data_IF_497914696598
#
_entry.id   IF_497914696598
#
_cell.length_a   1.000
_cell.length_b   1.000
_cell.length_c   1.000
_cell.angle_alpha   90.00
_cell.angle_beta   90.00
_cell.angle_gamma   90.00
#
_symmetry.space_group_name_H-M   'P 1'
#
loop_
_entity.id
_entity.type
_entity.pdbx_description
1 polymer ?
#
# COMPACT_ATOMS: atom_id res chain seq x y z
N UNK A 1 -10.24 -12.47 -12.68
CA UNK A 1 -11.02 -11.80 -11.98
C UNK A 1 -12.28 -11.61 -12.46
N UNK A 2 -13.36 -12.26 -10.93
CA UNK A 2 -14.38 -12.79 -11.55
C UNK A 2 -15.30 -11.49 -11.63
N UNK A 3 -15.10 -10.31 -12.09
CA UNK A 3 -16.16 -9.15 -12.38
C UNK A 3 -16.89 -8.65 -11.17
N UNK A 4 -16.63 -9.26 -10.08
CA UNK A 4 -17.83 -8.83 -8.81
C UNK A 4 -16.94 -7.85 -8.12
N UNK A 5 -17.54 -6.92 -7.26
CA UNK A 5 -16.87 -6.37 -6.02
C UNK A 5 -16.92 -7.86 -5.11
N UNK A 6 -15.97 -7.29 -3.97
CA UNK A 6 -15.46 -8.70 -2.49
C UNK A 6 -14.42 -7.91 -1.58
N UNK A 7 -14.46 -8.49 -0.40
CA UNK A 7 -14.21 -7.88 0.34
C UNK A 7 -14.87 -6.88 1.30
N UNK A 8 -14.28 -6.39 2.61
CA UNK A 8 -14.97 -5.38 3.63
C UNK A 8 -13.56 -4.12 3.87
N UNK A 9 -14.72 -3.63 4.78
CA UNK A 9 -13.60 -2.25 5.16
C UNK A 9 -13.31 -3.20 6.19
N UNK A 10 -13.86 -3.66 7.24
CA UNK A 10 -13.01 -4.74 8.20
C UNK A 10 -11.71 -5.46 7.92
N UNK A 11 -10.72 -5.05 7.13
CA UNK A 11 -9.95 -5.84 6.96
C UNK A 11 -7.97 -5.35 6.99
N UNK A 12 -7.97 -4.86 7.92
CA UNK A 12 -6.82 -4.45 8.77
C UNK A 12 -6.41 -5.39 9.74
N UNK A 13 -5.86 -6.68 9.17
CA UNK A 13 -5.39 -8.32 9.91
C UNK A 13 -3.86 -8.08 9.13
N UNK A 14 -3.14 -8.72 9.83
CA UNK A 14 -2.13 -10.02 9.16
C UNK A 14 -1.95 -11.01 9.81
N UNK A 15 -1.07 -11.68 9.02
CA UNK A 15 -0.99 -13.24 9.72
C UNK A 15 0.66 -13.89 9.54
N UNK A 16 0.18 -14.68 10.62
CA UNK A 16 1.79 -15.27 11.09
C UNK A 16 1.81 -16.73 11.15
N UNK A 17 3.06 -16.74 10.36
CA UNK A 17 3.18 -17.91 10.20
C UNK A 17 4.83 -18.61 10.73
N UNK A 18 5.25 -19.76 11.32
CA UNK A 18 5.80 -20.37 11.45
C UNK A 18 6.31 -21.67 11.57
N UNK A 19 7.09 -22.91 11.51
CA UNK A 19 7.77 -23.91 11.70
C UNK A 19 7.62 -24.27 13.00
N UNK A 20 8.04 -23.51 13.61
CA UNK A 20 8.42 -23.60 15.10
C UNK A 20 8.52 -22.13 16.09
N UNK A 21 7.20 -22.12 16.85
CA UNK A 21 7.18 -21.00 17.95
C UNK A 21 8.27 -21.04 18.98
N UNK A 22 8.79 -22.20 19.38
CA UNK A 22 9.60 -21.96 20.27
C UNK A 22 11.38 -22.26 20.02
N UNK A 23 11.59 -21.39 18.71
CA UNK A 23 12.81 -21.92 18.59
C UNK A 23 13.84 -21.24 19.79
N UNK A 24 15.17 -22.22 19.76
CA UNK A 24 16.23 -22.09 20.43
C UNK A 24 16.73 -21.03 20.07
N UNK A 25 16.88 -20.00 19.24
CA UNK A 25 17.40 -18.78 18.58
C UNK A 25 16.12 -18.01 18.32
N UNK A 26 15.87 -16.82 18.27
CA UNK A 26 14.48 -15.91 17.72
C UNK A 26 15.21 -16.04 16.02
N UNK A 27 14.68 -16.39 15.34
CA UNK A 27 14.29 -15.94 13.37
C UNK A 27 14.21 -14.49 12.71
N UNK A 28 14.92 -14.87 11.33
CA UNK A 28 14.63 -13.66 10.77
C UNK A 28 13.40 -13.77 11.24
N UNK A 29 12.52 -12.53 10.22
CA UNK A 29 11.13 -12.10 10.24
C UNK A 29 11.31 -11.88 8.92
N UNK A 30 10.25 -11.94 8.04
CA UNK A 30 10.06 -11.49 6.92
C UNK A 30 8.44 -10.85 6.88
N UNK A 31 8.67 -9.73 6.15
CA UNK A 31 7.16 -9.08 6.08
C UNK A 31 7.03 -8.79 4.12
N UNK A 32 5.86 -9.42 4.02
CA UNK A 32 5.89 -9.50 2.66
C UNK A 32 4.22 -8.27 2.91
N UNK A 33 4.35 -7.61 1.53
CA UNK A 33 3.49 -6.50 1.39
C UNK A 33 3.06 -6.92 0.06
N UNK A 34 1.43 -7.27 -0.07
CA UNK A 34 0.97 -7.71 -1.38
C UNK A 34 1.38 -6.57 -2.32
N UNK A 35 1.15 -6.76 -3.67
CA UNK A 35 1.19 -6.26 -4.82
C UNK A 35 -0.39 -5.92 -5.11
N UNK A 36 -0.98 -5.51 -6.82
CA UNK A 36 -2.08 -5.32 -6.24
C UNK A 36 -2.34 -3.56 -6.77
N UNK A 37 -1.92 -3.06 -7.41
CA UNK A 37 -1.83 -1.50 -7.69
C UNK A 37 -2.33 -0.91 -6.73
N UNK A 38 -2.38 -0.96 -5.56
CA UNK A 38 -2.81 -0.43 -4.74
C UNK A 38 -4.97 -0.19 -4.53
N UNK A 39 -5.18 -0.99 -5.41
CA UNK A 39 -6.39 -1.52 -5.36
C UNK A 39 -7.25 -3.12 -6.02
N UNK A 40 -6.45 -3.97 -5.41
CA UNK A 40 -6.76 -4.83 -5.29
C UNK A 40 -5.03 -5.67 -4.13
N UNK A 41 -5.83 -7.25 -3.99
CA UNK A 41 -4.83 -7.56 -3.26
C UNK A 41 -5.65 -8.28 -1.73
N UNK A 42 -4.84 -9.32 -1.03
CA UNK A 42 -5.15 -9.95 0.08
C UNK A 42 -3.87 -10.96 0.61
N UNK A 43 -4.07 -11.03 1.75
CA UNK A 43 -3.02 -11.66 2.66
C UNK A 43 -3.75 -13.21 2.45
N UNK A 44 -4.50 -13.55 2.37
CA UNK A 44 -5.10 -15.02 2.02
C UNK A 44 -3.83 -16.08 1.51
N UNK A 45 -4.15 -17.54 1.90
CA UNK A 45 -3.34 -18.38 2.02
C UNK A 45 -3.32 -19.30 0.41
N UNK A 46 -4.86 -19.27 -0.41
CA UNK A 46 -4.80 -19.37 -1.65
C UNK A 46 -4.37 -18.80 -2.52
N UNK A 47 -3.70 -17.27 -2.49
CA UNK A 47 -3.05 -16.36 -3.03
C UNK A 47 -1.51 -16.87 -3.04
N UNK A 48 -1.77 -16.28 -1.49
CA UNK A 48 -0.13 -16.00 -0.45
C UNK A 48 0.23 -17.18 0.18
N UNK A 49 0.03 -18.22 -0.26
CA UNK A 49 -0.03 -19.42 1.02
C UNK A 49 2.06 -19.28 1.47
N UNK A 50 1.95 -19.85 2.54
CA UNK A 50 3.28 -19.55 3.75
C UNK A 50 4.03 -20.98 3.03
N UNK A 51 3.60 -22.32 2.68
CA UNK A 51 3.60 -24.10 2.73
C UNK A 51 5.47 -23.49 2.17
N UNK A 52 5.95 -22.73 0.99
CA UNK A 52 7.32 -23.20 1.07
C UNK A 52 8.37 -22.31 1.67
N UNK A 53 8.21 -20.66 2.22
CA UNK A 53 9.21 -20.05 3.48
C UNK A 53 8.71 -21.36 4.63
N UNK A 54 7.65 -21.54 5.24
CA UNK A 54 7.57 -22.19 6.13
C UNK A 54 8.79 -23.81 6.37
N UNK A 55 9.59 -24.03 5.15
CA UNK A 55 10.20 -25.05 5.31
C UNK A 55 11.77 -24.83 5.38
N UNK A 56 11.95 -23.32 5.87
CA UNK A 56 13.10 -22.37 6.32
C UNK A 56 12.63 -22.32 7.85
N UNK A 57 13.48 -21.70 8.35
CA UNK A 57 13.75 -21.29 9.91
C UNK A 57 13.67 -19.90 10.15
N UNK A 58 12.30 -19.49 9.87
CA UNK A 58 11.75 -17.91 9.20
C UNK A 58 10.64 -18.12 10.33
N UNK A 59 10.01 -16.53 10.78
CA UNK A 59 8.63 -16.47 10.75
C UNK A 59 8.74 -15.36 9.76
N UNK A 60 7.13 -16.04 8.94
CA UNK A 60 6.56 -14.64 7.56
C UNK A 60 5.48 -14.46 7.99
N UNK A 61 5.32 -13.30 7.73
CA UNK A 61 4.17 -12.74 8.02
C UNK A 61 3.71 -11.52 6.88
N UNK A 62 2.36 -11.76 6.37
CA UNK A 62 1.51 -11.35 5.53
C UNK A 62 0.55 -9.91 6.29
N UNK A 63 0.62 -8.67 5.32
CA UNK A 63 0.08 -7.85 5.99
C UNK A 63 -1.26 -7.69 5.13
N UNK A 64 -2.41 -7.09 5.59
CA UNK A 64 -3.41 -6.42 4.65
C UNK A 64 -3.36 -4.81 4.90
N UNK A 65 -3.83 -3.82 3.75
CA UNK A 65 -3.98 -2.42 4.44
C UNK A 65 -5.36 -2.12 2.94
N UNK A 66 -6.09 -0.85 3.69
CA UNK A 66 -6.86 -0.34 3.13
C UNK A 66 -6.20 -0.35 1.40
N UNK A 67 -7.08 -0.41 0.22
CA UNK A 67 -6.88 -0.35 -0.88
C UNK A 67 -7.89 0.15 -1.47
N UNK A 68 -7.64 1.21 -3.26
CA UNK A 68 -8.72 1.89 -3.59
C UNK A 68 -8.58 3.43 -2.92
N UNK A 69 -9.99 3.44 -3.29
CA UNK A 69 -10.47 5.48 -2.42
C UNK A 69 -10.78 4.98 -1.10
N UNK A 70 -10.94 4.09 -0.54
CA UNK A 70 -10.62 3.84 0.98
C UNK A 70 -9.67 3.98 1.71
N UNK A 71 -8.52 3.30 0.87
CA UNK A 71 -7.04 3.69 1.19
C UNK A 71 -6.22 4.76 0.59
N UNK A 72 -6.66 5.28 -0.39
CA UNK A 72 -5.72 6.75 -0.48
C UNK A 72 -7.04 7.95 -1.32
N UNK A 73 -7.96 7.81 -0.44
CA UNK A 73 -8.56 9.27 -0.86
C UNK A 73 -7.67 10.37 -0.06
N UNK A 74 -7.34 11.24 -0.91
CA UNK A 74 -6.67 12.84 -0.45
C UNK A 74 -7.28 13.95 -0.52
N UNK A 75 -7.80 14.62 0.27
CA UNK A 75 -8.32 16.27 0.81
C UNK A 75 -7.52 17.19 0.82
N UNK A 76 -7.95 18.60 0.22
CA UNK A 76 -6.81 19.44 0.49
C UNK A 76 -7.31 20.17 1.98
N UNK A 77 -8.03 19.90 2.38
CA UNK A 77 -8.89 20.99 3.39
C UNK A 77 -8.32 20.41 4.42
N UNK A 78 -7.38 20.80 5.46
CA UNK A 78 -6.94 20.32 6.74
C UNK A 78 -7.78 19.67 7.54
N UNK A 79 -8.98 20.32 7.87
CA UNK A 79 -9.70 20.47 8.82
C UNK A 79 -10.78 18.94 8.93
N UNK A 80 -10.70 18.48 7.76
CA UNK A 80 -11.53 17.19 7.39
C UNK A 80 -10.28 15.81 7.84
N UNK A 81 -8.97 16.06 8.09
CA UNK A 81 -7.99 15.57 8.50
C UNK A 81 -8.19 13.68 7.64
N UNK A 82 -7.94 14.11 6.13
CA UNK A 82 -8.13 13.33 5.09
C UNK A 82 -6.98 13.61 4.23
N UNK A 83 -5.86 13.65 4.51
CA UNK A 83 -4.34 13.71 3.98
C UNK A 83 -3.74 12.81 2.97
N UNK A 84 -4.61 11.82 3.02
CA UNK A 84 -3.92 10.77 1.81
C UNK A 84 -3.56 9.57 2.28
N UNK A 85 -2.72 8.70 1.92
CA UNK A 85 -1.76 7.33 2.54
C UNK A 85 -2.61 6.73 3.37
N UNK A 86 -3.68 6.54 3.78
CA UNK A 86 -4.38 5.65 4.58
C UNK A 86 -3.96 4.44 4.46
N UNK A 87 -3.80 3.67 3.52
CA UNK A 87 -3.37 2.25 3.42
C UNK A 87 -1.94 2.50 3.38
N UNK A 88 -0.56 3.25 3.53
CA UNK A 88 0.30 3.31 3.95
C UNK A 88 0.22 3.56 4.91
N UNK A 89 -0.28 4.23 5.71
CA UNK A 89 -0.56 4.60 7.13
C UNK A 89 -0.92 2.82 8.14
N UNK A 90 -1.69 2.44 7.34
CA UNK A 90 -1.89 0.77 7.78
C UNK A 90 -0.56 0.21 8.05
N UNK A 91 0.24 0.22 6.79
CA UNK A 91 1.20 -0.59 6.71
C UNK A 91 2.29 -0.04 7.65
N UNK A 92 2.49 1.09 7.93
CA UNK A 92 3.25 1.67 9.42
C UNK A 92 2.85 1.44 10.28
N UNK A 93 1.71 0.88 10.79
CA UNK A 93 1.06 0.45 11.70
C UNK A 93 1.32 -0.87 12.16
N UNK A 94 1.13 -1.67 11.14
CA UNK A 94 1.62 -3.11 10.60
C UNK A 94 3.14 -3.69 11.13
N UNK A 95 3.59 -2.41 10.15
CA UNK A 95 5.05 -2.79 10.64
C UNK A 95 5.94 -2.59 12.28
N UNK A 96 5.04 -1.54 13.06
CA UNK A 96 5.02 -1.00 13.96
C UNK A 96 4.68 -2.25 15.73
N UNK A 97 3.63 -3.04 14.58
CA UNK A 97 2.86 -4.22 15.59
C UNK A 97 3.81 -5.24 15.08
N UNK A 98 4.40 -5.43 13.94
CA UNK A 98 5.19 -6.48 13.86
C UNK A 98 6.81 -6.34 14.74
N UNK A 99 7.14 -4.89 14.69
CA UNK A 99 8.55 -4.80 15.97
C UNK A 99 8.19 -4.84 17.27
N UNK A 100 7.18 -4.65 17.65
CA UNK A 100 7.05 -4.71 18.84
C UNK A 100 6.28 -6.44 19.45
N UNK A 101 6.08 -6.85 18.43
CA UNK A 101 4.99 -8.34 18.63
C UNK A 101 5.82 -10.06 18.29
N UNK A 102 6.46 -9.71 17.03
CA UNK A 102 7.11 -10.90 16.20
C UNK A 102 7.68 -11.64 17.81
N UNK A 103 8.79 -11.27 18.47
CA UNK A 103 9.16 -11.89 19.64
C UNK A 103 8.21 -13.03 19.95
N UNK A 104 6.73 -13.11 20.10
CA UNK A 104 6.08 -13.71 20.63
C UNK A 104 5.84 -15.13 19.90
N UNK A 105 5.88 -14.78 18.54
CA UNK A 105 6.03 -15.59 17.52
C UNK A 105 7.60 -16.08 17.19
N UNK A 106 8.54 -16.46 18.07
CA UNK A 106 10.08 -16.68 17.81
C UNK A 106 10.50 -15.91 16.63
N UNK A 107 10.45 -14.71 16.71
CA UNK A 107 10.81 -13.74 15.73
C UNK A 107 11.91 -12.97 16.65
N UNK A 108 13.03 -12.76 15.46
CA UNK A 108 13.77 -11.55 16.07
C UNK A 108 13.48 -10.24 15.80
N UNK A 109 12.80 -8.89 16.86
CA UNK A 109 12.83 -8.08 16.10
C UNK A 109 13.96 -6.96 15.38
N UNK A 110 15.01 -7.59 15.71
CA UNK A 110 16.00 -7.14 15.26
C UNK A 110 17.34 -7.40 14.14
N UNK A 111 16.82 -8.30 13.18
CA UNK A 111 16.41 -8.85 12.06
C UNK A 111 15.08 -9.11 11.35
N UNK A 112 13.94 -7.93 11.06
CA UNK A 112 13.29 -7.84 10.11
C UNK A 112 13.33 -7.43 8.80
N UNK A 113 13.27 -8.58 7.87
CA UNK A 113 13.40 -7.41 6.38
C UNK A 113 12.26 -7.88 5.66
N UNK A 114 11.45 -6.41 5.27
CA UNK A 114 10.43 -6.23 4.37
C UNK A 114 10.50 -6.33 2.83
N UNK A 115 9.40 -7.12 2.48
CA UNK A 115 9.60 -7.42 0.97
C UNK A 115 8.46 -7.34 0.03
N UNK A 116 8.54 -6.86 -1.07
CA UNK A 116 6.75 -6.78 -1.60
C UNK A 116 7.11 -7.14 -3.24
N UNK A 117 6.01 -6.72 -3.74
CA UNK A 117 5.57 -7.45 -5.29
C UNK A 117 5.39 -6.05 -6.34
N UNK A 118 5.30 -5.29 -7.22
CA UNK A 118 4.44 -4.59 -7.85
C UNK A 118 4.57 -3.37 -6.92
N UNK A 119 3.05 -3.21 -6.83
CA UNK A 119 2.54 -1.93 -5.51
C UNK A 119 3.08 -2.57 -4.52
N UNK A 120 2.95 -3.27 -3.95
CA UNK A 120 3.84 -3.93 -2.69
C UNK A 120 5.28 -3.71 -2.15
N UNK A 121 6.33 -3.61 -3.89
CA UNK A 121 7.72 -3.30 -3.83
C UNK A 121 7.92 -1.72 -3.86
N UNK A 122 6.69 -0.84 -4.22
CA UNK A 122 6.93 0.38 -3.97
C UNK A 122 6.20 0.78 -2.61
N UNK A 123 5.62 -0.25 -1.80
CA UNK A 123 5.06 0.06 -0.55
C UNK A 123 6.26 0.12 -0.03
N UNK A 124 7.41 -1.61 0.14
CA UNK A 124 8.36 -1.25 0.78
C UNK A 124 9.09 -0.36 0.81
N UNK A 125 9.34 0.31 -0.48
CA UNK A 125 10.31 1.32 -0.46
C UNK A 125 9.68 2.87 -0.38
N UNK A 126 8.77 3.42 -0.09
CA UNK A 126 7.42 3.87 0.59
C UNK A 126 8.14 3.78 2.29
N UNK A 127 8.24 2.55 3.02
CA UNK A 127 8.13 2.09 4.19
C UNK A 127 10.18 2.59 4.22
N UNK A 128 10.63 2.64 3.69
CA UNK A 128 12.13 2.52 3.34
C UNK A 128 12.46 4.00 3.74
N UNK A 129 11.74 4.69 3.04
CA UNK A 129 11.47 6.56 2.50
C UNK A 129 11.06 6.94 3.76
N UNK A 130 9.75 7.22 4.45
CA UNK A 130 8.91 7.76 5.23
C UNK A 130 9.78 7.65 6.98
N UNK A 131 9.84 8.95 7.31
CA UNK A 131 10.51 9.08 8.97
C UNK A 131 9.93 7.98 9.98
N UNK A 132 8.38 7.61 9.29
CA UNK A 132 7.46 7.27 10.47
C UNK A 132 7.70 5.26 10.65
N UNK A 133 8.80 5.48 9.86
CA UNK A 133 9.22 4.01 10.02
C UNK A 133 10.72 3.30 10.36
N UNK A 134 11.93 4.87 10.34
CA UNK A 134 13.12 5.10 10.84
C UNK A 134 13.28 3.83 11.88
N UNK A 135 14.26 2.56 11.09
CA UNK A 135 15.04 1.25 12.00
C UNK A 135 13.65 0.59 12.85
N UNK A 136 12.60 0.69 12.38
CA UNK A 136 11.70 -0.69 12.35
C UNK A 136 11.97 -1.50 11.28
N UNK A 137 12.82 -1.40 10.69
CA UNK A 137 13.42 -2.94 9.70
C UNK A 137 15.06 -2.42 9.22
N UNK A 138 15.43 -3.74 8.74
CA UNK A 138 17.25 -4.00 8.84
C UNK A 138 17.27 -4.72 7.55
N UNK A 139 15.83 -4.64 6.69
CA UNK A 139 16.80 -4.99 5.18
C UNK A 139 15.39 -5.01 4.42
N UNK A 140 15.67 -4.62 2.82
CA UNK A 140 14.47 -4.31 2.15
C UNK A 140 14.60 -5.38 0.85
N UNK A 141 13.49 -5.74 0.20
CA UNK A 141 13.43 -6.41 -0.96
C UNK A 141 12.76 -5.91 -1.85
N UNK A 142 12.65 -5.10 -2.80
CA UNK A 142 11.99 -4.17 -4.37
C UNK A 142 11.86 -5.49 -5.19
N UNK A 143 10.91 -6.43 -5.67
CA UNK A 143 10.26 -7.32 -6.60
C UNK A 143 9.32 -6.34 -7.44
N UNK A 144 10.01 -6.03 -9.11
CA UNK A 144 9.47 -5.44 -9.84
C UNK A 144 8.93 -4.22 -9.74
N UNK A 145 8.86 -3.33 -8.73
CA UNK A 145 8.74 -1.84 -8.39
C UNK A 145 9.54 -0.97 -7.88
N UNK A 146 9.24 0.36 -7.45
CA UNK A 146 9.37 1.23 -6.29
C UNK A 146 8.69 2.38 -6.03
N UNK A 147 9.29 2.94 -5.53
CA UNK A 147 8.44 4.47 -5.08
C UNK A 147 8.16 5.67 -6.48
N UNK A 148 9.47 5.43 -7.43
CA UNK A 148 9.54 6.67 -8.06
C UNK A 148 9.02 5.92 -9.34
N UNK A 149 8.71 4.59 -9.78
CA UNK A 149 7.86 4.07 -10.83
C UNK A 149 6.87 5.17 -11.09
N UNK A 150 5.82 5.11 -12.79
CA UNK A 150 4.70 6.52 -12.39
C UNK A 150 3.42 5.87 -11.96
N UNK A 151 3.19 4.56 -12.25
CA UNK A 151 2.25 4.12 -11.30
C UNK A 151 2.33 4.03 -9.77
N UNK A 152 3.36 4.73 -9.27
CA UNK A 152 4.06 4.38 -7.56
C UNK A 152 2.78 5.60 -7.40
N UNK A 153 2.68 6.55 -7.80
CA UNK A 153 2.08 7.99 -6.81
C UNK A 153 1.21 8.41 -7.92
N UNK A 154 0.58 9.42 -7.32
CA UNK A 154 -0.48 10.12 -8.17
C UNK A 154 -0.98 11.46 -7.36
N UNK A 155 -1.34 12.41 -7.65
CA UNK A 155 -2.07 13.60 -7.41
C UNK A 155 -3.88 13.45 -7.57
N UNK A 156 -4.15 13.21 -6.48
CA UNK A 156 -5.37 12.67 -6.99
C UNK A 156 -6.44 13.49 -6.03
N UNK A 157 -6.01 14.35 -5.36
CA UNK A 157 -6.85 15.33 -4.56
C UNK A 157 -8.41 15.79 -5.10
N UNK A 158 -8.06 15.93 -6.69
CA UNK A 158 -9.52 16.63 -7.25
C UNK A 158 -10.49 15.47 -7.42
N UNK A 159 -9.87 13.89 -7.22
CA UNK A 159 -10.72 12.86 -8.07
C UNK A 159 -11.47 12.68 -7.15
N UNK A 160 -12.16 12.46 -5.92
CA UNK A 160 -12.78 12.33 -4.68
C UNK A 160 -14.07 13.34 -4.99
N UNK A 161 -14.05 14.02 -5.69
CA UNK A 161 -15.08 14.63 -5.93
C UNK A 161 -15.57 14.58 -7.10
N UNK A 162 -14.46 13.89 -7.99
CA UNK A 162 -15.38 12.87 -9.57
C UNK A 162 -15.80 11.83 -9.01
N UNK A 163 -15.45 10.83 -8.08
CA UNK A 163 -16.21 9.69 -7.76
C UNK A 163 -17.39 9.97 -6.80
N UNK A 164 -17.40 11.51 -5.82
CA UNK A 164 -18.31 11.71 -5.29
C UNK A 164 -20.07 11.65 -6.63
N UNK A 165 -19.71 12.33 -7.65
CA UNK A 165 -20.20 12.97 -9.00
C UNK A 165 -20.82 11.67 -9.33
N UNK A 166 -19.12 10.43 -9.77
CA UNK A 166 -19.75 9.03 -10.29
C UNK A 166 -20.78 8.67 -9.36
N UNK A 167 -21.18 8.73 -8.22
CA UNK A 167 -21.97 7.85 -7.02
C UNK A 167 -23.10 8.98 -7.23
N UNK A 168 -23.56 10.11 -7.53
CA UNK A 168 -24.94 10.63 -7.53
C UNK A 168 -24.92 12.05 -6.99
N UNK A 169 -23.48 12.38 -6.16
CA UNK A 169 -23.34 13.76 -5.80
C UNK A 169 -23.75 14.52 -6.62
N UNK A 170 -24.96 15.79 -6.25
CA UNK A 170 -25.16 17.06 -6.31
C UNK A 170 -25.26 18.32 -5.23
N UNK A 171 -24.21 18.70 -6.26
CA UNK A 171 -23.25 20.14 -4.60
C UNK A 171 -22.06 20.46 -5.49
N UNK A 172 -21.54 21.48 -4.84
CA UNK A 172 -20.15 22.11 -5.38
C UNK A 172 -19.05 21.51 -5.05
N UNK A 173 -18.30 21.93 -5.77
CA UNK A 173 -16.25 20.95 -5.60
C UNK A 173 -16.17 21.69 -4.42
N UNK A 174 -16.49 21.13 -3.08
CA UNK A 174 -16.12 21.55 -2.08
C UNK A 174 -15.63 20.03 -0.68
N UNK A 175 -14.55 20.23 -0.34
CA UNK A 175 -14.21 19.22 0.37
C UNK A 175 -14.96 18.43 1.46
N UNK A 176 -15.42 19.22 2.15
CA UNK A 176 -16.04 18.89 3.06
C UNK A 176 -17.30 18.30 2.97
N UNK A 177 -18.21 18.89 2.35
CA UNK A 177 -19.95 18.50 1.63
C UNK A 177 -19.27 17.11 0.70
N UNK A 178 -18.05 17.16 -0.30
CA UNK A 178 -18.32 15.81 -0.83
C UNK A 178 -17.53 14.84 -0.05
N UNK A 179 -16.84 14.80 1.28
CA UNK A 179 -16.34 13.76 2.17
C UNK A 179 -17.85 13.53 3.23
N UNK A 180 -18.91 14.32 3.64
CA UNK A 180 -20.11 14.19 4.03
C UNK A 180 -21.07 12.83 3.09
N UNK A 181 -20.65 13.28 1.88
CA UNK A 181 -21.18 12.17 0.66
C UNK A 181 -20.81 10.94 0.86
N UNK A 182 -19.79 11.12 0.41
CA UNK A 182 -18.73 9.56 0.05
C UNK A 182 -18.77 8.69 1.76
N UNK A 183 -18.69 9.24 2.86
CA UNK A 183 -18.46 8.75 4.21
C UNK A 183 -20.54 7.78 4.21
N UNK A 184 -21.21 8.50 3.38
CA UNK A 184 -22.74 7.44 3.67
C UNK A 184 -22.68 6.79 2.36
N UNK A 185 -22.13 6.63 1.64
CA UNK A 185 -21.96 5.87 0.20
C UNK A 185 -21.51 3.98 1.16
N UNK A 186 -22.05 3.33 0.16
CA UNK A 186 -22.16 1.73 0.71
C UNK A 186 -20.63 1.89 0.00
N UNK A 187 -19.72 1.14 0.72
CA UNK A 187 -18.37 0.87 -0.19
C UNK A 187 -17.84 0.19 -0.88
N UNK A 188 -18.85 -0.81 -1.72
CA UNK A 188 -19.10 -1.16 -2.69
C UNK A 188 -19.35 -0.62 -3.70
N UNK A 189 -20.34 0.43 -3.65
CA UNK A 189 -20.74 1.59 -4.67
C UNK A 189 -19.55 1.72 -5.26
N UNK A 190 -18.23 2.98 -4.31
CA UNK A 190 -17.27 3.76 -4.40
C UNK A 190 -16.25 2.81 -4.81
N UNK A 191 -16.15 1.39 -4.75
CA UNK A 191 -15.21 0.78 -5.13
C UNK A 191 -15.21 0.69 -6.77
N UNK A 192 -16.95 -0.18 -6.77
CA UNK A 192 -17.19 -0.46 -8.50
C UNK A 192 -16.97 0.71 -9.22
N UNK A 193 -17.14 2.03 -8.79
CA UNK A 193 -16.95 3.34 -10.09
C UNK A 193 -15.40 4.07 -10.03
N UNK A 194 -14.78 3.47 -9.36
CA UNK A 194 -13.75 3.86 -9.22
C UNK A 194 -13.12 3.57 -10.42
N UNK A 195 -13.16 2.49 -11.19
CA UNK A 195 -12.48 2.35 -13.21
C UNK A 195 -12.65 3.40 -13.54
N UNK A 196 -13.89 4.39 -13.69
CA UNK A 196 -14.49 5.40 -14.26
C UNK A 196 -14.18 6.58 -13.85
N UNK A 197 -13.14 6.83 -12.86
CA UNK A 197 -12.59 8.42 -12.24
C UNK A 197 -12.42 8.99 -13.51
N UNK A 198 -10.67 7.73 -13.76
CA UNK A 198 -10.16 8.37 -14.80
C UNK A 198 -10.34 9.01 -16.06
N UNK A 199 -10.07 10.41 -16.06
CA UNK A 199 -10.59 10.78 -17.61
C UNK A 199 -9.74 10.15 -19.22
N UNK A 200 -10.77 10.87 -19.81
CA UNK A 200 -9.56 9.88 -21.33
C UNK A 200 -7.91 10.71 -21.54
N UNK A 201 -7.83 11.79 -21.16
CA UNK A 201 -6.58 12.85 -20.99
C UNK A 201 -5.65 12.03 -19.85
N UNK A 202 -5.90 12.08 -18.74
CA UNK A 202 -5.02 11.05 -18.13
C UNK A 202 -4.83 9.74 -18.06
N UNK A 203 -5.68 9.09 -18.81
CA UNK A 203 -5.44 7.60 -19.62
C UNK A 203 -4.52 8.00 -20.04
N UNK A 204 -4.59 8.85 -21.32
CA UNK A 204 -3.92 9.08 -22.60
C UNK A 204 -2.40 9.53 -21.59
N UNK A 205 -1.88 10.04 -20.82
CA UNK A 205 -0.73 10.47 -19.65
C UNK A 205 -0.60 9.59 -18.89
N UNK A 206 -1.00 8.16 -19.42
CA UNK A 206 -0.57 6.83 -18.48
C UNK A 206 -0.47 6.90 -17.10
N UNK A 207 -1.25 7.66 -16.54
CA UNK A 207 -2.34 7.80 -15.23
C UNK A 207 -2.61 6.02 -15.22
N UNK A 208 -2.14 5.38 -14.23
CA UNK A 208 -3.00 4.01 -14.44
C UNK A 208 -3.57 4.30 -13.32
N UNK A 209 -3.84 4.38 -12.42
CA UNK A 209 -4.76 4.87 -11.07
C UNK A 209 -5.06 5.78 -10.58
N UNK A 210 -6.86 6.11 -10.07
CA UNK A 210 -7.34 7.20 -9.85
C UNK A 210 -6.80 7.75 -8.37
N UNK A 211 -7.00 6.53 -7.48
CA UNK A 211 -6.34 6.65 -6.20
C UNK A 211 -5.45 5.71 -5.77
N UNK A 212 -4.27 6.33 -4.65
CA UNK A 212 -2.66 5.46 -4.60
C UNK A 212 -1.97 6.60 -3.78
N UNK A 213 -0.78 6.09 -3.82
CA UNK A 213 0.15 6.69 -2.78
C UNK A 213 0.13 8.59 -3.38
N UNK A 214 -0.19 9.47 -2.65
CA UNK A 214 0.24 10.87 -3.35
C UNK A 214 1.20 11.92 -2.32
N UNK A 215 1.70 12.64 -2.80
CA UNK A 215 2.14 13.63 -1.57
C UNK A 215 1.20 14.05 -1.03
N UNK A 216 1.30 14.31 0.72
CA UNK A 216 -0.07 14.64 1.36
C UNK A 216 0.04 16.64 1.32
N UNK A 217 -0.92 16.72 1.34
CA UNK A 217 -0.65 18.78 0.92
C UNK A 217 -1.05 19.31 2.20
N UNK A 218 -0.95 18.80 3.82
CA UNK A 218 -0.49 19.23 4.83
C UNK A 218 0.29 18.12 5.97
N UNK A 219 0.87 18.72 6.81
CA UNK A 219 1.84 17.62 7.54
C UNK A 219 1.15 17.66 8.69
N UNK A 220 0.75 15.99 9.16
CA UNK A 220 0.25 15.41 10.18
C UNK A 220 1.52 14.44 11.01
N UNK A 221 0.46 14.00 12.29
CA UNK A 221 1.73 13.74 13.14
C UNK A 221 1.77 12.01 12.85
N UNK A 222 0.95 11.57 11.40
CA UNK A 222 0.99 10.51 11.26
C UNK A 222 1.52 10.51 9.51
N UNK A 223 1.79 11.66 8.97
CA UNK A 223 2.70 11.54 7.40
C UNK A 223 3.34 10.76 7.25
N UNK A 224 3.19 9.93 6.16
CA UNK A 224 4.30 9.37 5.49
C UNK A 224 4.81 9.71 3.94
N UNK A 225 4.22 10.57 3.50
CA UNK A 225 4.75 11.26 2.28
C UNK A 225 4.68 12.91 2.53
N UNK A 226 5.61 13.39 2.87
CA UNK A 226 5.58 15.04 3.16
C UNK A 226 6.22 15.45 1.60
N UNK A 227 6.85 14.76 1.07
CA UNK A 227 7.13 15.38 -0.45
C UNK A 227 7.30 14.26 -1.38
N UNK A 228 7.74 14.84 -2.88
CA UNK A 228 7.52 13.42 -3.79
C UNK A 228 8.91 12.75 -3.18
N UNK A 229 8.46 11.23 -4.07
CA UNK A 229 9.10 10.23 -3.19
C UNK A 229 10.56 10.27 -4.22
N UNK A 230 11.57 11.19 -4.86
CA UNK A 230 12.40 11.31 -5.51
C UNK A 230 12.98 12.76 -4.34
N UNK A 231 12.20 13.42 -4.02
CA UNK A 231 13.24 14.21 -2.64
C UNK A 231 13.09 13.64 -1.53
N UNK A 232 12.26 12.52 -1.28
CA UNK A 232 12.32 11.33 0.36
C UNK A 232 13.86 10.94 -0.10
N UNK A 233 14.17 10.24 -0.97
CA UNK A 233 15.22 9.35 -1.45
C UNK A 233 16.24 10.23 -1.17
N UNK A 234 16.26 11.24 -0.74
CA UNK A 234 17.64 12.11 -0.48
C UNK A 234 18.15 12.30 1.32
N UNK A 235 16.99 11.93 1.43
CA UNK A 235 17.35 11.88 3.13
C UNK A 235 16.66 10.23 3.72
N UNK A 236 16.19 9.51 2.77
CA UNK A 236 15.70 8.61 3.76
C UNK A 236 16.50 7.24 4.27
N UNK A 237 15.68 6.95 5.59
CA UNK A 237 16.84 6.51 6.50
C UNK A 237 17.08 5.02 6.02
N UNK A 238 16.06 4.39 5.00
CA UNK A 238 16.52 2.57 4.48
C UNK A 238 17.59 2.80 3.43
N UNK A 239 18.18 4.11 3.07
CA UNK A 239 19.45 4.11 2.16
C UNK A 239 20.35 3.25 2.93
N UNK A 240 20.63 3.34 3.76
CA UNK A 240 21.41 2.96 4.79
C UNK A 240 21.31 1.42 5.60
N UNK A 241 20.42 0.42 4.57
CA UNK A 241 20.21 -0.74 4.88
C UNK A 241 20.52 -1.64 3.69
N UNK A 242 20.98 -2.70 3.81
CA UNK A 242 20.89 -4.03 2.99
C UNK A 242 19.93 -3.57 1.74
N UNK A 243 20.10 -3.80 0.47
CA UNK A 243 18.91 -4.13 -0.27
C UNK A 243 18.94 -4.77 -0.97
N UNK A 244 17.72 -5.83 -1.58
CA UNK A 244 17.92 -5.98 -3.03
C UNK A 244 16.83 -5.72 -3.96
N UNK A 245 17.11 -5.58 -5.13
CA UNK A 245 16.07 -5.21 -6.00
C UNK A 245 16.38 -6.13 -7.58
N UNK A 246 14.82 -6.45 -7.82
CA UNK A 246 15.16 -7.20 -9.42
C UNK A 246 13.62 -6.66 -9.77
N UNK A 247 13.84 -7.39 -11.31
CA UNK A 247 12.50 -7.22 -12.22
C UNK A 247 12.94 -8.66 -13.12
N UNK A 248 11.48 -8.62 -13.42
CA UNK A 248 11.34 -9.98 -14.24
C UNK A 248 11.80 -10.20 -15.86
N UNK A 249 12.59 -11.20 -16.49
CA UNK A 249 13.35 -11.02 -17.98
C UNK A 249 11.78 -10.14 -19.11
N UNK A 250 11.19 -10.06 -18.42
CA UNK A 250 9.73 -9.68 -19.44
C UNK A 250 8.17 -9.01 -18.63
N UNK A 251 8.84 -8.00 -18.09
CA UNK A 251 7.78 -7.51 -17.17
C UNK A 251 6.57 -7.00 -18.21
N UNK A 252 6.71 -6.46 -19.46
CA UNK A 252 5.85 -5.66 -20.37
C UNK A 252 4.69 -7.36 -20.81
N UNK A 253 4.97 -7.79 -20.50
CA UNK A 253 4.39 -9.37 -20.84
C UNK A 253 2.88 -9.90 -20.36
N UNK A 254 2.95 -8.95 -19.42
CA UNK A 254 1.47 -8.86 -18.88
C UNK A 254 0.53 -7.97 -19.39
N UNK A 255 0.91 -7.13 -20.31
CA UNK A 255 0.04 -5.83 -21.11
C UNK A 255 -0.63 -6.84 -22.11
N UNK A 256 -0.32 -8.16 -22.54
CA UNK A 256 -0.68 -9.05 -23.90
C UNK A 256 -2.26 -8.91 -24.56
N UNK A 257 -2.96 -8.63 -23.49
CA UNK A 257 -4.54 -8.59 -23.47
C UNK A 257 -5.30 -7.57 -24.16
N UNK A 258 -4.29 -6.78 -23.37
CA UNK A 258 -4.84 -5.22 -23.66
C UNK A 258 -4.18 -4.53 -24.86
N UNK A 259 -3.29 -4.88 -25.53
CA UNK A 259 -2.67 -4.61 -26.64
C UNK A 259 -3.18 -5.44 -28.11
N UNK A 260 -4.38 -6.02 -27.41
CA UNK A 260 -5.40 -7.09 -28.71
C UNK A 260 -6.88 -5.77 -29.05
#
# INVERSE_FOLDING_TARGET
ITGKVCGSEDCLYLSVYTNNLNPETKRPVLVYIHGGDFIIGENHRDMYGPDYFIKKDVVLINIQYRLGALGFLSLNSEDLNVPGNAGLKDQVMALRWIKNNCANFGGNPDNITVFGESAGAASTHYMMLTEQTRGLFHRGILMSGNAICPWANTQCQHRAFTLAKLAGYKGEDNDKDVLEFLMKAKPQDLIKLEEKVLTLEERTNKVMFPFGPTVEPYQTADCVLPKHPREMVKTAWGNSIPTMMGNTSYEGLFFTSILK
#
